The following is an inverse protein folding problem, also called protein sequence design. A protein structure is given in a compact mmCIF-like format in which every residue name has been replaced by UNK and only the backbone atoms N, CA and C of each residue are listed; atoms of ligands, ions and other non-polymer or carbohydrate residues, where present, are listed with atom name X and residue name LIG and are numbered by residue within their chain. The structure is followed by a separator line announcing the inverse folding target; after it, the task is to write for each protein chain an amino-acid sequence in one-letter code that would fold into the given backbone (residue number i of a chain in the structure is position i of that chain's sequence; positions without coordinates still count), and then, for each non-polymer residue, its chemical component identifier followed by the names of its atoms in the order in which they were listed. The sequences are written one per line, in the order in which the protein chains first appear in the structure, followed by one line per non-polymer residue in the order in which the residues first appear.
data_IF_446852618270
#
_entry.id   IF_446852618270
#
_cell.length_a   1.000
_cell.length_b   1.000
_cell.length_c   1.000
_cell.angle_alpha   90.00
_cell.angle_beta   90.00
_cell.angle_gamma   90.00
#
_symmetry.space_group_name_H-M   'P 1'
#
loop_
_entity.id
_entity.type
_entity.pdbx_description
1 polymer ?
#
# COMPACT_ATOMS: atom_id res chain seq x y z
N UNK A 1 -42.29 1.36 -15.58
CA UNK A 1 -42.46 0.05 -14.94
C UNK A 1 -40.89 -0.22 -15.52
N UNK A 2 -41.01 -0.62 -16.89
CA UNK A 2 -39.33 -1.46 -17.17
C UNK A 2 -38.21 -0.33 -17.31
N UNK A 3 -38.61 0.92 -17.30
CA UNK A 3 -37.58 2.05 -16.97
C UNK A 3 -36.92 1.80 -15.74
N UNK A 4 -37.72 1.33 -14.79
CA UNK A 4 -36.94 1.52 -13.62
C UNK A 4 -36.18 0.74 -13.29
N UNK A 5 -36.28 -0.26 -14.03
CA UNK A 5 -34.73 -1.60 -13.95
C UNK A 5 -34.15 -1.04 -14.72
N UNK A 6 -34.03 -0.05 -15.74
CA UNK A 6 -32.85 0.70 -16.33
C UNK A 6 -31.76 1.06 -15.62
N UNK A 7 -32.80 1.85 -14.43
CA UNK A 7 -32.02 2.79 -13.71
C UNK A 7 -30.58 1.80 -13.32
N UNK A 8 -31.06 0.72 -12.58
CA UNK A 8 -30.80 0.22 -11.57
C UNK A 8 -29.18 -0.33 -12.11
N UNK A 9 -29.28 -0.91 -13.74
CA UNK A 9 -27.92 -1.75 -14.31
C UNK A 9 -27.14 0.15 -14.19
N UNK A 10 -27.89 1.18 -14.65
CA UNK A 10 -26.78 1.74 -15.11
C UNK A 10 -25.78 2.14 -13.58
N UNK A 11 -26.77 2.12 -12.57
CA UNK A 11 -25.75 2.67 -11.24
C UNK A 11 -24.63 1.32 -11.16
N UNK A 12 -24.62 0.08 -11.36
CA UNK A 12 -24.10 -0.67 -11.10
C UNK A 12 -22.95 -0.73 -11.62
N UNK A 13 -22.55 -0.18 -12.88
CA UNK A 13 -22.42 0.20 -13.62
C UNK A 13 -21.12 1.35 -13.56
N UNK A 14 -21.93 2.07 -12.79
CA UNK A 14 -21.13 3.32 -12.43
C UNK A 14 -19.81 3.27 -11.33
N UNK A 15 -20.06 2.28 -10.25
CA UNK A 15 -18.84 1.90 -9.63
C UNK A 15 -17.98 0.97 -9.66
N UNK A 16 -17.83 0.57 -11.02
CA UNK A 16 -16.78 -0.78 -11.17
C UNK A 16 -15.05 0.33 -11.43
N UNK A 17 -15.10 1.38 -11.64
CA UNK A 17 -14.07 2.11 -11.94
C UNK A 17 -12.88 2.06 -11.14
N UNK A 18 -11.63 1.55 -11.15
CA UNK A 18 -10.65 1.71 -10.05
C UNK A 18 -9.08 1.87 -10.72
N UNK A 19 -8.02 1.96 -10.50
CA UNK A 19 -6.76 2.49 -10.59
C UNK A 19 -5.98 1.41 -10.51
N UNK A 20 -5.50 1.10 -11.21
CA UNK A 20 -4.11 -0.39 -10.72
C UNK A 20 -3.31 0.34 -11.02
N UNK A 21 -2.62 -0.12 -9.75
CA UNK A 21 -1.30 0.00 -9.05
C UNK A 21 -0.81 -0.80 -9.26
N UNK A 22 1.05 -0.65 -9.52
CA UNK A 22 1.92 -1.69 -9.11
C UNK A 22 3.17 -1.18 -9.15
N UNK A 23 4.15 -1.95 -8.34
CA UNK A 23 5.34 -1.28 -7.75
C UNK A 23 6.12 -2.06 -7.15
N UNK A 24 7.04 -1.72 -6.78
CA UNK A 24 8.66 -2.61 -6.45
C UNK A 24 8.49 -2.42 -4.47
N UNK A 25 8.87 -3.05 -3.81
CA UNK A 25 9.80 -2.92 -2.68
C UNK A 25 10.30 -3.41 -2.36
N UNK A 26 11.79 -2.68 -1.94
CA UNK A 26 12.93 -2.63 -1.58
C UNK A 26 13.37 -2.60 -0.21
N UNK A 27 14.82 -2.74 0.21
CA UNK A 27 15.21 -2.34 1.52
C UNK A 27 16.14 -1.46 1.00
N UNK A 28 16.77 -0.92 2.18
CA UNK A 28 17.69 -0.20 2.03
C UNK A 28 19.20 -0.32 1.06
N UNK A 29 19.45 -1.84 0.93
CA UNK A 29 20.42 -1.83 0.00
C UNK A 29 19.74 -2.60 -1.13
N UNK A 30 18.08 -2.03 -1.40
CA UNK A 30 17.94 -2.32 -2.82
C UNK A 30 17.64 -3.73 -2.81
N UNK A 31 17.54 -4.25 -2.10
CA UNK A 31 17.14 -5.80 -2.36
C UNK A 31 15.43 -6.01 -2.37
N UNK A 32 15.26 -6.74 -3.15
CA UNK A 32 13.45 -7.11 -3.24
C UNK A 32 13.09 -7.78 -1.53
N UNK A 33 12.01 -6.97 -1.14
CA UNK A 33 11.61 -7.42 0.20
C UNK A 33 10.20 -8.32 -0.52
N UNK A 34 10.54 -9.63 -0.11
CA UNK A 34 9.02 -10.21 -0.31
C UNK A 34 7.97 -10.54 1.14
N UNK A 35 7.00 -10.67 0.65
CA UNK A 35 6.03 -10.62 2.18
C UNK A 35 5.65 -9.05 2.86
N UNK A 36 6.10 -8.19 2.07
CA UNK A 36 5.44 -7.09 2.75
C UNK A 36 3.96 -6.47 2.23
N UNK A 37 3.49 -6.29 3.67
CA UNK A 37 2.06 -5.77 3.39
C UNK A 37 1.86 -4.48 2.91
N UNK A 38 0.89 -4.74 1.29
CA UNK A 38 0.06 -3.13 0.72
C UNK A 38 -1.24 -3.19 1.58
N UNK A 39 -1.56 -2.44 2.37
CA UNK A 39 -2.93 -1.82 2.62
C UNK A 39 -3.72 -0.69 1.73
N UNK A 40 -4.55 -0.88 1.67
CA UNK A 40 -5.53 0.36 0.84
C UNK A 40 -5.73 1.24 2.36
N UNK A 41 -5.55 1.94 2.96
CA UNK A 41 -5.50 2.92 4.15
C UNK A 41 -7.04 3.09 3.65
N UNK A 42 -7.64 2.42 5.24
CA UNK A 42 -9.29 3.07 5.56
C UNK A 42 -9.99 1.64 5.33
N UNK A 43 -9.99 0.64 4.53
CA UNK A 43 -10.13 -0.27 4.06
C UNK A 43 -9.57 -1.69 4.03
N UNK A 44 -9.81 -3.43 4.61
CA UNK A 44 -9.68 -4.23 4.69
C UNK A 44 -8.94 -5.25 3.16
N UNK A 45 -9.02 -4.02 2.39
CA UNK A 45 -8.07 -4.92 1.08
C UNK A 45 -6.71 -4.74 1.17
N UNK A 46 -5.86 -5.81 0.55
CA UNK A 46 -4.94 -5.71 0.75
C UNK A 46 -4.13 -6.93 -0.12
N UNK A 47 -2.90 -6.69 -0.15
CA UNK A 47 -2.40 -7.69 -0.98
C UNK A 47 -0.55 -7.74 -0.37
N UNK A 48 0.11 -8.47 -0.66
CA UNK A 48 1.64 -9.05 -0.37
C UNK A 48 2.54 -8.99 -1.38
N UNK A 49 3.69 -8.30 -0.98
CA UNK A 49 4.61 -8.51 -2.00
C UNK A 49 5.32 -9.53 -2.56
N UNK A 50 5.35 -9.87 -3.70
CA UNK A 50 6.23 -11.72 -3.95
C UNK A 50 7.49 -11.26 -3.74
N UNK A 51 8.07 -13.02 -4.28
CA UNK A 51 9.61 -12.67 -4.31
C UNK A 51 10.71 -11.91 -4.84
N UNK A 52 9.79 -11.24 -5.66
CA UNK A 52 10.86 -10.27 -6.94
C UNK A 52 10.66 -9.21 -6.30
N UNK A 53 9.83 -8.57 -4.67
CA UNK A 53 9.31 -7.58 -4.15
C UNK A 53 8.34 -6.81 -5.08
N UNK A 54 7.65 -7.11 -5.85
CA UNK A 54 6.67 -6.51 -6.83
C UNK A 54 4.57 -6.65 -6.12
N UNK A 55 4.09 -5.93 -6.29
CA UNK A 55 3.00 -5.87 -5.87
C UNK A 55 1.97 -5.30 -7.14
N UNK A 56 0.64 -5.64 -6.63
CA UNK A 56 -0.68 -5.17 -7.61
C UNK A 56 -1.54 -4.78 -7.05
N UNK A 57 -2.51 -4.05 -6.85
CA UNK A 57 -3.31 -3.72 -6.00
C UNK A 57 -4.06 -2.39 -6.79
N UNK A 58 -5.70 -2.67 -7.18
CA UNK A 58 -6.64 -1.45 -7.15
C UNK A 58 -7.04 -0.45 -6.22
N UNK A 59 -6.81 0.51 -6.68
CA UNK A 59 -7.45 1.87 -5.93
C UNK A 59 -8.39 2.65 -6.31
N UNK A 60 -8.87 2.70 -5.74
CA UNK A 60 -10.37 3.53 -5.94
C UNK A 60 -10.26 4.95 -6.87
N UNK A 61 -9.06 5.58 -6.32
CA UNK A 61 -9.19 6.89 -7.07
C UNK A 61 -7.62 7.48 -6.64
N UNK A 62 -7.07 8.80 -7.14
CA UNK A 62 -5.89 9.42 -6.95
C UNK A 62 -5.70 9.34 -5.43
N UNK A 63 -6.72 10.11 -4.86
CA UNK A 63 -5.81 10.22 -3.18
C UNK A 63 -6.18 8.89 -2.16
N UNK A 64 -5.94 7.91 -2.98
CA UNK A 64 -5.82 6.86 -2.38
C UNK A 64 -4.69 6.77 -1.15
N UNK A 65 -4.75 6.12 -0.05
CA UNK A 65 -3.08 6.23 0.46
C UNK A 65 -2.72 4.67 0.64
N UNK A 66 -1.60 3.95 0.53
CA UNK A 66 -1.14 2.56 0.08
C UNK A 66 -0.56 2.91 1.77
N UNK A 67 -0.70 1.64 2.64
CA UNK A 67 0.16 1.75 3.97
C UNK A 67 1.22 0.33 3.62
N UNK A 68 2.49 0.52 3.67
CA UNK A 68 3.21 -0.65 3.72
C UNK A 68 4.22 -0.83 5.21
N UNK A 69 3.71 -2.81 5.59
CA UNK A 69 4.39 -2.69 6.61
C UNK A 69 5.20 -4.11 6.58
N UNK A 70 6.30 -4.18 6.76
CA UNK A 70 6.76 -5.62 7.23
C UNK A 70 7.32 -5.18 8.86
N UNK A 71 7.72 -7.02 9.43
CA UNK A 71 7.93 -6.82 10.93
C UNK A 71 9.59 -6.80 10.51
N UNK A 72 10.10 -5.82 11.67
CA UNK A 72 11.47 -5.18 11.75
C UNK A 72 11.58 -3.58 11.08
N UNK A 73 10.58 -3.20 10.02
CA UNK A 73 10.88 -1.82 9.26
C UNK A 73 9.20 -1.02 9.59
N UNK A 74 9.68 -0.11 9.39
CA UNK A 74 8.74 1.35 10.07
C UNK A 74 7.47 1.05 8.72
N UNK A 75 6.85 1.68 8.94
CA UNK A 75 5.42 1.40 8.40
C UNK A 75 5.72 2.65 7.45
N UNK A 76 5.57 2.65 5.96
CA UNK A 76 4.99 3.50 5.71
C UNK A 76 4.28 3.98 4.74
N UNK A 77 3.65 5.10 4.44
CA UNK A 77 2.40 5.48 4.03
C UNK A 77 2.53 6.35 2.51
N UNK A 78 2.25 6.33 1.32
CA UNK A 78 2.51 7.03 0.21
C UNK A 78 0.92 7.22 -0.58
N UNK A 79 0.60 8.29 -1.08
CA UNK A 79 -0.44 9.01 -1.75
C UNK A 79 -0.12 8.46 -2.76
N UNK A 80 -0.96 7.62 -3.63
CA UNK A 80 -0.93 7.18 -4.98
C UNK A 80 -1.26 8.15 -5.96
N UNK A 81 -1.60 9.58 -6.11
CA UNK A 81 -1.37 10.33 -6.88
C UNK A 81 -1.73 10.13 -8.28
N UNK A 82 -1.03 10.56 -9.08
CA UNK A 82 -1.00 10.23 -10.60
C UNK A 82 -0.15 8.92 -10.90
N UNK A 83 0.70 8.69 -10.19
CA UNK A 83 1.41 7.70 -10.15
C UNK A 83 0.92 5.87 -10.09
N UNK A 84 1.30 4.97 -11.22
CA UNK A 84 0.56 3.79 -11.40
C UNK A 84 1.77 2.97 -11.20
N UNK A 85 3.02 2.99 -10.92
CA UNK A 85 4.11 2.40 -10.37
C UNK A 85 5.03 2.93 -8.99
N UNK A 86 4.86 2.50 -8.27
CA UNK A 86 5.33 3.15 -6.94
C UNK A 86 6.59 2.46 -7.01
N UNK A 87 7.77 2.95 -6.61
CA UNK A 87 9.23 2.38 -5.72
C UNK A 87 9.36 2.86 -4.56
N UNK A 88 9.20 1.64 -3.77
CA UNK A 88 8.97 1.77 -2.40
C UNK A 88 10.38 1.27 -1.64
N UNK A 89 10.51 2.16 -0.76
CA UNK A 89 12.03 1.48 0.15
C UNK A 89 11.49 1.98 1.49
N UNK A 90 11.82 0.37 2.26
CA UNK A 90 11.57 0.56 3.76
C UNK A 90 12.62 -0.03 4.52
N UNK A 91 12.41 1.14 5.54
CA UNK A 91 13.76 1.68 6.29
C UNK A 91 13.55 -0.01 7.53
N UNK A 92 14.50 -0.23 8.49
CA UNK A 92 14.83 -0.74 9.28
C UNK A 92 13.95 -0.47 10.20
N UNK A 93 13.26 -0.41 11.02
CA UNK A 93 12.83 -0.03 13.24
C UNK A 93 14.15 0.06 13.74
N UNK A 94 14.63 1.00 14.05
CA UNK A 94 16.22 1.21 14.77
C UNK A 94 15.27 1.04 16.02
N UNK A 95 15.39 -0.01 16.78
CA UNK A 95 14.81 -0.26 18.08
C UNK A 95 15.04 0.88 18.82
N UNK A 96 14.99 0.95 19.15
CA UNK A 96 14.59 1.49 20.13
C UNK A 96 15.42 1.30 20.86
N UNK A 97 15.67 0.90 21.11
CA UNK A 97 16.66 0.11 21.90
C UNK A 97 17.36 1.14 22.29
N UNK A 98 18.17 1.39 21.21
CA UNK A 98 18.99 1.91 21.93
C UNK A 98 18.68 2.81 21.65
N UNK A 99 17.84 3.49 21.78
CA UNK A 99 17.69 4.61 22.37
C UNK A 99 17.79 4.57 23.41
N UNK A 100 17.59 4.17 24.04
CA UNK A 100 17.23 3.98 25.36
C UNK A 100 17.89 4.17 25.42
N UNK A 101 18.57 4.00 25.70
CA UNK A 101 19.41 4.16 26.21
C UNK A 101 19.76 4.80 26.37
N UNK A 102 20.31 5.03 26.52
CA UNK A 102 20.59 5.97 26.77
C UNK A 102 20.42 6.43 27.40
N UNK A 103 20.11 6.58 27.40
CA UNK A 103 19.90 7.74 27.40
C UNK A 103 19.90 8.03 28.80
N UNK A 104 20.23 7.31 28.81
CA UNK A 104 20.30 7.37 30.10
C UNK A 104 20.40 7.91 30.32
N UNK A 105 20.58 7.94 30.96
CA UNK A 105 20.60 8.30 31.60
C UNK A 105 21.93 8.59 32.06
N UNK A 106 21.36 8.45 31.26
CA UNK A 106 22.35 8.28 32.22
C UNK A 106 22.38 9.09 32.65
#
# INVERSE_FOLDING_TARGET
MLSVLALFLSAAAASAATIPINGLVVNREKEPMVGVTVLLKGTSQGVTTDAEGRFFIDVPDKKSVLSFGFVGYQTQEIVVGSRINLHVILEEQVSELDEVVVVGYG
#
